data_IF_815164891149
#
_entry.id   IF_815164891149
#
_cell.length_a   1.000
_cell.length_b   1.000
_cell.length_c   1.000
_cell.angle_alpha   90.00
_cell.angle_beta   90.00
_cell.angle_gamma   90.00
#
_symmetry.space_group_name_H-M   'P 1'
#
loop_
_entity.id
_entity.type
_entity.pdbx_description
1 polymer ?
#
# COMPACT_ATOMS: atom_id res chain seq x y z
N UNK A 1 2.77 -24.46 0.16
CA UNK A 1 3.91 -23.49 0.48
C UNK A 1 3.42 -22.42 -0.13
N UNK A 2 3.61 -20.99 0.59
CA UNK A 2 3.07 -19.60 0.18
C UNK A 2 3.97 -18.99 -1.18
N UNK A 3 3.24 -18.55 -1.87
CA UNK A 3 4.37 -17.32 -2.75
C UNK A 3 4.25 -15.79 -2.53
N UNK A 4 4.72 -15.11 -2.48
CA UNK A 4 4.78 -13.81 -3.20
C UNK A 4 4.42 -13.19 -4.27
N UNK A 5 3.34 -12.55 -4.72
CA UNK A 5 2.53 -12.84 -5.87
C UNK A 5 2.87 -11.44 -6.19
N UNK A 6 3.19 -11.14 -7.45
CA UNK A 6 3.63 -9.64 -8.31
C UNK A 6 2.86 -10.33 -9.75
N UNK A 7 2.20 -8.95 -9.89
CA UNK A 7 0.98 -9.08 -10.75
C UNK A 7 0.43 -7.29 -11.08
N UNK A 8 0.29 -7.45 -11.88
CA UNK A 8 -0.28 -5.64 -12.53
C UNK A 8 -1.58 -5.27 -11.23
N UNK A 9 -1.78 -6.24 -10.77
CA UNK A 9 -2.73 -5.71 -9.59
C UNK A 9 -1.96 -5.52 -8.00
N UNK A 10 -0.88 -5.47 -8.32
CA UNK A 10 0.45 -5.32 -7.08
C UNK A 10 0.95 -6.62 -6.21
N UNK A 11 1.36 -6.35 -5.43
CA UNK A 11 2.28 -7.17 -4.50
C UNK A 11 1.38 -8.21 -3.61
N UNK A 12 1.24 -9.42 -3.77
CA UNK A 12 0.11 -10.07 -2.45
C UNK A 12 1.12 -11.13 -1.84
N UNK A 13 1.18 -11.61 -0.90
CA UNK A 13 1.75 -12.31 -0.36
C UNK A 13 1.04 -12.74 1.25
N UNK A 14 1.36 -14.05 1.90
CA UNK A 14 0.92 -14.32 3.39
C UNK A 14 2.26 -13.61 4.59
N UNK A 15 1.46 -12.40 4.93
CA UNK A 15 2.27 -11.35 5.85
C UNK A 15 3.23 -12.27 6.95
N UNK A 16 4.19 -11.46 7.32
CA UNK A 16 5.29 -12.73 7.96
C UNK A 16 6.32 -13.65 6.99
N UNK A 17 5.58 -14.27 5.92
CA UNK A 17 6.29 -15.39 5.47
C UNK A 17 6.79 -14.74 4.00
N UNK A 18 6.27 -14.41 3.34
CA UNK A 18 5.90 -13.61 2.20
C UNK A 18 6.19 -12.64 1.66
N UNK A 19 5.02 -11.55 1.89
CA UNK A 19 5.00 -10.42 2.33
C UNK A 19 5.30 -10.04 3.83
N UNK A 20 6.80 -9.20 3.06
CA UNK A 20 7.33 -9.11 4.63
C UNK A 20 7.80 -7.44 4.88
N UNK A 21 7.69 -6.91 5.93
CA UNK A 21 8.04 -5.47 5.94
C UNK A 21 9.08 -5.20 4.94
N UNK A 22 10.11 -5.89 4.69
CA UNK A 22 11.21 -5.47 3.26
C UNK A 22 10.56 -5.53 2.30
N UNK A 23 10.34 -6.70 1.91
CA UNK A 23 9.42 -6.19 0.27
C UNK A 23 8.34 -5.62 0.52
N UNK A 24 7.55 -5.20 1.71
CA UNK A 24 6.69 -3.91 1.16
C UNK A 24 7.03 -2.37 1.26
N UNK A 25 8.43 -2.44 1.93
CA UNK A 25 8.61 -0.79 2.12
C UNK A 25 9.82 -0.98 0.92
N UNK A 26 10.42 -1.77 0.65
CA UNK A 26 11.05 -1.38 -0.83
C UNK A 26 10.18 -1.83 -2.38
N UNK A 27 8.86 -2.35 -2.06
CA UNK A 27 8.22 -2.31 -3.50
C UNK A 27 7.45 -0.70 -3.42
N UNK A 28 6.91 -0.09 -2.81
CA UNK A 28 6.85 0.95 -2.28
C UNK A 28 7.88 2.18 -2.26
N UNK A 29 8.75 2.01 -1.81
CA UNK A 29 9.76 3.03 -2.78
C UNK A 29 10.40 3.44 -3.60
N UNK A 30 9.81 1.68 -4.46
CA UNK A 30 10.06 1.52 -6.06
C UNK A 30 9.19 2.48 -7.18
N UNK A 31 8.09 2.33 -6.07
CA UNK A 31 6.92 2.68 -6.87
C UNK A 31 6.85 4.44 -7.02
N UNK A 32 6.94 4.67 -5.68
CA UNK A 32 7.08 6.46 -5.30
C UNK A 32 8.31 6.75 -6.13
N UNK A 33 9.15 6.51 -6.22
CA UNK A 33 10.52 6.79 -7.17
C UNK A 33 9.60 7.28 -8.62
N UNK A 34 8.47 6.63 -9.21
CA UNK A 34 8.00 7.00 -10.84
C UNK A 34 7.00 8.05 -10.67
N UNK A 35 6.56 8.22 -9.38
CA UNK A 35 5.55 9.49 -9.47
C UNK A 35 6.01 11.01 -9.33
N UNK A 36 5.60 12.16 -9.77
CA UNK A 36 5.19 13.23 -10.07
C UNK A 36 5.37 13.50 -8.50
N UNK A 37 6.30 15.30 -8.09
CA UNK A 37 5.84 15.24 -6.59
C UNK A 37 4.57 15.28 -6.18
N UNK A 38 4.46 15.75 -4.92
CA UNK A 38 3.16 15.63 -4.37
C UNK A 38 2.69 14.46 -3.14
N UNK A 39 1.79 14.98 -2.77
CA UNK A 39 1.41 13.38 -1.41
C UNK A 39 0.78 12.53 -1.94
N UNK A 40 1.37 11.32 -1.57
CA UNK A 40 0.48 10.08 -1.12
C UNK A 40 -0.61 9.48 -0.68
N UNK A 41 -1.64 9.21 -1.06
CA UNK A 41 -2.40 8.74 -0.03
C UNK A 41 -2.21 7.05 0.10
N UNK A 42 -2.32 6.50 1.53
CA UNK A 42 -2.05 5.56 1.87
C UNK A 42 -3.69 5.10 2.52
N UNK A 43 -4.49 3.51 2.03
CA UNK A 43 -5.40 3.26 2.30
C UNK A 43 -5.51 1.72 2.47
N UNK A 44 -6.35 1.21 3.41
CA UNK A 44 -6.43 -0.24 3.62
C UNK A 44 -7.68 -0.67 3.65
N UNK A 45 -7.95 -2.29 3.35
CA UNK A 45 -9.39 -2.17 3.78
C UNK A 45 -8.95 -3.04 5.20
N UNK A 46 -10.11 -4.07 5.62
CA UNK A 46 -10.41 -3.91 7.14
C UNK A 46 -9.92 -5.58 7.50
N UNK A 47 -8.34 -6.04 7.11
CA UNK A 47 -7.66 -6.63 7.06
C UNK A 47 -6.56 -6.19 8.36
N UNK A 48 -6.91 -7.84 9.41
CA UNK A 48 -6.51 -7.35 10.74
C UNK A 48 -4.57 -6.91 10.62
N UNK A 49 -4.08 -6.89 8.98
CA UNK A 49 -2.57 -6.76 9.16
C UNK A 49 -2.20 -5.48 8.66
N UNK A 50 -3.80 -4.93 8.16
CA UNK A 50 -3.42 -3.73 7.51
C UNK A 50 -2.24 -2.45 8.15
N UNK A 51 -3.33 -2.12 9.18
CA UNK A 51 -2.70 -1.30 10.18
C UNK A 51 -1.07 -1.33 10.33
N UNK A 52 -0.21 -2.20 10.56
CA UNK A 52 1.07 -2.57 10.75
C UNK A 52 0.97 -2.10 9.38
N UNK A 53 1.12 -2.79 8.30
CA UNK A 53 1.14 -2.52 6.77
C UNK A 53 1.57 -1.07 6.95
N UNK A 54 0.33 -0.35 7.21
CA UNK A 54 0.26 1.21 6.61
C UNK A 54 0.88 2.00 7.28
N UNK A 55 1.54 1.73 8.63
CA UNK A 55 2.93 2.60 9.62
C UNK A 55 4.23 2.20 8.39
N UNK A 56 4.28 1.07 8.38
CA UNK A 56 5.37 0.95 7.60
C UNK A 56 5.31 1.56 6.68
N UNK A 57 4.44 1.07 5.68
CA UNK A 57 4.28 1.73 4.32
C UNK A 57 4.83 3.49 4.28
N UNK A 58 3.87 3.61 5.39
CA UNK A 58 4.38 6.05 5.92
C UNK A 58 5.25 6.12 5.99
N UNK A 59 6.27 5.42 6.75
CA UNK A 59 7.52 5.00 7.33
C UNK A 59 8.09 5.12 6.01
N UNK A 60 7.68 4.00 5.62
CA UNK A 60 9.39 4.67 4.03
C UNK A 60 8.98 5.24 3.12
N UNK A 61 7.40 5.92 2.75
CA UNK A 61 7.16 7.02 1.63
C UNK A 61 7.86 8.13 2.48
N UNK A 62 7.94 8.45 4.09
CA UNK A 62 8.12 9.64 4.64
C UNK A 62 9.73 9.97 4.37
N UNK A 63 10.36 8.83 4.83
CA UNK A 63 11.50 8.43 4.61
C UNK A 63 12.19 8.44 3.40
N UNK A 64 11.79 8.90 1.90
CA UNK A 64 12.07 9.11 0.76
C UNK A 64 11.21 10.88 0.28
N UNK A 65 11.13 11.39 1.65
CA UNK A 65 10.51 12.64 1.49
C UNK A 65 9.15 12.86 1.14
N UNK A 66 8.35 11.78 0.63
CA UNK A 66 7.16 12.28 0.22
C UNK A 66 6.25 12.91 1.67
N UNK A 67 5.38 13.52 1.40
CA UNK A 67 4.09 13.80 2.41
C UNK A 67 3.16 12.42 2.09
N UNK A 68 2.55 12.04 3.24
CA UNK A 68 1.48 11.01 3.09
C UNK A 68 -0.05 11.30 3.65
N UNK A 69 -1.20 10.72 3.20
CA UNK A 69 -2.50 11.35 3.93
C UNK A 69 -2.89 10.28 4.23
N UNK A 70 -3.06 9.94 5.21
CA UNK A 70 -4.30 8.51 5.40
C UNK A 70 -5.20 8.38 5.34
N UNK A 71 -5.53 7.67 4.41
CA UNK A 71 -7.27 7.52 3.81
C UNK A 71 -7.97 6.32 4.85
N UNK A 72 -7.16 5.89 5.79
CA UNK A 72 -7.55 5.02 6.71
C UNK A 72 -8.44 3.47 6.03
N UNK A 73 -9.61 3.05 6.58
CA UNK A 73 -10.09 1.87 5.77
C UNK A 73 -10.53 2.62 4.79
N UNK A 74 -11.03 2.04 3.41
CA UNK A 74 -11.49 2.74 2.51
C UNK A 74 -11.86 1.95 1.05
N UNK A 75 -12.67 1.76 0.11
CA UNK A 75 -12.67 0.80 -0.63
C UNK A 75 -11.57 1.85 -2.11
N UNK A 76 -11.08 1.12 -3.25
CA UNK A 76 -10.22 1.14 -4.11
C UNK A 76 -10.80 2.12 -4.89
N UNK A 77 -12.39 2.23 -5.16
CA UNK A 77 -12.65 3.54 -5.96
C UNK A 77 -12.70 4.77 -5.11
N UNK A 78 -13.31 4.68 -3.62
CA UNK A 78 -12.47 6.12 -2.91
C UNK A 78 -11.65 6.64 -2.94
N UNK A 79 -10.67 5.64 -3.16
CA UNK A 79 -8.98 6.06 -3.06
C UNK A 79 -9.11 7.22 -4.18
N UNK A 80 -9.74 6.24 -5.48
CA UNK A 80 -9.08 6.60 -6.84
C UNK A 80 -9.95 8.32 -6.60
N UNK A 81 -10.63 8.34 -5.83
CA UNK A 81 -11.71 9.57 -5.97
C UNK A 81 -10.68 10.96 -5.43
N UNK A 82 -10.54 10.33 -4.00
CA UNK A 82 -9.45 11.54 -3.09
C UNK A 82 -8.47 11.38 -3.89
N UNK A 83 -7.71 10.88 -4.59
CA UNK A 83 -6.27 11.24 -5.29
C UNK A 83 -6.91 12.35 -6.34
N UNK A 84 -7.74 12.31 -6.83
CA UNK A 84 -8.12 13.33 -7.83
C UNK A 84 -8.30 14.99 -6.82
N UNK A 85 -9.17 14.38 -5.94
CA UNK A 85 -9.90 16.03 -5.03
C UNK A 85 -8.41 16.31 -4.31
N UNK A 86 -7.60 15.72 -3.74
CA UNK A 86 -6.88 16.09 -2.96
C UNK A 86 -5.29 16.35 -3.73
N UNK A 87 -5.67 16.44 -5.07
CA UNK A 87 -4.55 16.47 -5.84
C UNK A 87 -3.10 15.36 -6.01
N UNK A 88 -3.44 14.16 -5.34
CA UNK A 88 -2.42 13.43 -4.65
C UNK A 88 -1.51 13.25 -6.10
N UNK A 89 -0.27 12.21 -5.66
CA UNK A 89 0.64 12.56 -6.91
C UNK A 89 0.60 10.68 -7.31
N UNK A 90 -0.36 10.24 -5.91
CA UNK A 90 -0.91 8.65 -6.44
C UNK A 90 -1.14 8.49 -4.85
N UNK A 91 -1.50 6.76 -4.83
CA UNK A 91 -2.01 6.27 -3.77
C UNK A 91 -1.41 4.42 -3.64
N UNK A 92 -1.52 4.61 -2.32
CA UNK A 92 -1.17 3.09 -2.13
C UNK A 92 -2.62 2.35 -1.24
N UNK A 93 -2.87 1.29 -1.63
CA UNK A 93 -4.04 0.93 -1.14
C UNK A 93 -3.46 -1.04 -1.05
N UNK A 94 -3.93 -1.24 0.81
CA UNK A 94 -3.44 -2.13 0.90
C UNK A 94 -4.65 -3.14 1.17
N UNK A 95 -4.61 -4.01 0.47
CA UNK A 95 -5.44 -4.80 0.52
C UNK A 95 -5.24 -6.14 -0.66
N UNK A 96 -5.38 -7.31 -0.07
CA UNK A 96 -5.50 -8.42 -0.95
C UNK A 96 -6.73 -9.05 -1.56
N UNK A 97 -7.78 -7.83 -1.90
CA UNK A 97 -8.94 -8.59 -2.31
C UNK A 97 -9.51 -9.69 -2.41
N UNK A 98 -9.79 -10.69 -2.87
CA UNK A 98 -10.27 -12.06 -3.28
C UNK A 98 -8.91 -13.19 -2.09
N UNK A 99 -7.95 -12.63 -1.74
CA UNK A 99 -7.26 -13.68 -1.31
C UNK A 99 -7.53 -13.80 0.66
N UNK A 100 -7.76 -15.35 0.62
CA UNK A 100 -7.55 -15.76 2.39
C UNK A 100 -7.25 -14.85 3.41
N UNK A 101 -7.82 -14.57 4.55
CA UNK A 101 -7.42 -14.13 5.76
C UNK A 101 -5.57 -13.95 5.90
N UNK A 102 -4.71 -14.65 5.94
CA UNK A 102 -3.32 -14.72 6.30
C UNK A 102 -2.50 -13.69 5.09
N UNK A 103 -2.81 -13.42 3.95
CA UNK A 103 -2.75 -12.84 3.03
C UNK A 103 -3.13 -11.41 3.05
N UNK A 104 -1.98 -10.61 2.77
CA UNK A 104 -2.53 -9.11 2.14
C UNK A 104 -1.25 -8.61 1.03
N UNK A 105 -1.74 -7.19 0.95
CA UNK A 105 -1.10 -6.98 -0.15
C UNK A 105 -1.32 -5.31 -0.84
N UNK A 106 -0.59 -4.85 -1.73
CA UNK A 106 -0.02 -3.57 -1.97
C UNK A 106 -0.50 -2.96 -3.36
#
# INVERSE_FOLDING_TARGET
MSELIISVSGLRGIVGETLTLEVATRFVAAFASKLPAGPILVGRDGRSSGPMLSRAITAALTACGRDCVDADVAATPTIGVLVRELGAAGAVQISASHNPPPYNGI
#
